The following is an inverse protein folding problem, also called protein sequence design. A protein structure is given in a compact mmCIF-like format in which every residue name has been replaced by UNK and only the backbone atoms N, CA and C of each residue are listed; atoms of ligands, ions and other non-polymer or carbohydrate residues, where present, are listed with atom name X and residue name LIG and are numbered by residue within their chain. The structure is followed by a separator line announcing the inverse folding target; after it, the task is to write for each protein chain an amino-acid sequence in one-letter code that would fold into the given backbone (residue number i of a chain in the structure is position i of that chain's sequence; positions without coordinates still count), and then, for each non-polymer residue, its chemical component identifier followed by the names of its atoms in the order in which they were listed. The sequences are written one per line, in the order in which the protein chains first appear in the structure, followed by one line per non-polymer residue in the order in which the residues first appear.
data_IF_185514157922
#
_entry.id   IF_185514157922
#
_cell.length_a   1.000
_cell.length_b   1.000
_cell.length_c   1.000
_cell.angle_alpha   90.00
_cell.angle_beta   90.00
_cell.angle_gamma   90.00
#
_symmetry.space_group_name_H-M   'P 1'
#
loop_
_entity.id
_entity.type
_entity.pdbx_description
1 polymer ?
#
# COMPACT_ATOMS: atom_id res chain seq x y z
N UNK A 1 -1.45 -14.00 15.47
CA UNK A 1 -0.59 -13.97 14.24
C UNK A 1 -1.66 -13.08 13.20
N UNK A 2 -0.66 -12.33 12.90
CA UNK A 2 -1.74 -11.20 11.39
C UNK A 2 -1.08 -11.85 10.10
N UNK A 3 -2.64 -11.60 8.83
CA UNK A 3 -1.76 -11.84 7.90
C UNK A 3 -0.85 -11.12 7.03
N UNK A 4 -0.61 -9.88 7.89
CA UNK A 4 0.87 -9.16 7.44
C UNK A 4 1.36 -8.55 8.35
N UNK A 5 3.22 -8.42 8.22
CA UNK A 5 3.38 -7.59 9.78
C UNK A 5 4.13 -6.31 8.70
N UNK A 6 4.09 -6.06 7.61
CA UNK A 6 4.49 -4.64 7.46
C UNK A 6 3.06 -4.12 6.56
N UNK A 7 3.15 -2.29 5.87
CA UNK A 7 2.25 -1.85 5.51
C UNK A 7 2.52 -1.96 4.02
N UNK A 8 3.55 -2.39 3.52
CA UNK A 8 3.53 -2.72 2.11
C UNK A 8 2.95 -4.47 1.80
N UNK A 9 3.09 -5.06 2.72
CA UNK A 9 1.89 -6.35 3.26
C UNK A 9 0.77 -6.10 3.27
N UNK A 10 -0.27 -5.28 3.79
CA UNK A 10 -0.99 -4.67 3.96
C UNK A 10 -1.70 -4.05 2.20
N UNK A 11 -1.00 -3.67 2.14
CA UNK A 11 -1.15 -3.04 0.78
C UNK A 11 -1.60 -3.83 0.00
N UNK A 12 -0.48 -4.58 -0.42
CA UNK A 12 -0.47 -5.80 -1.43
C UNK A 12 -1.94 -7.00 -1.19
N UNK A 13 -1.92 -7.30 0.28
CA UNK A 13 -3.31 -8.16 0.87
C UNK A 13 -4.32 -7.31 -0.07
N UNK A 14 -4.70 -5.91 0.48
CA UNK A 14 -6.03 -5.40 -0.16
C UNK A 14 -6.19 -5.04 -1.65
N UNK A 15 -4.54 -5.26 -2.61
CA UNK A 15 -4.94 -5.19 -4.00
C UNK A 15 -5.19 -6.25 -4.68
N UNK A 16 -4.56 -6.83 -3.64
CA UNK A 16 -4.35 -8.53 -4.69
C UNK A 16 -3.98 -8.50 -6.03
N UNK A 17 -2.78 -7.35 -6.50
CA UNK A 17 -1.69 -7.64 -7.15
C UNK A 17 -0.67 -6.92 -6.63
N UNK A 18 0.64 -6.78 -7.63
CA UNK A 18 2.07 -6.01 -7.73
C UNK A 18 1.41 -4.59 -8.04
N UNK A 19 1.18 -3.59 -7.60
CA UNK A 19 0.50 -2.11 -7.51
C UNK A 19 1.85 -1.50 -8.52
N UNK A 20 1.43 -0.15 -8.84
CA UNK A 20 2.01 0.89 -9.74
C UNK A 20 1.91 2.05 -8.93
N UNK A 21 3.08 3.00 -9.06
CA UNK A 21 3.59 4.22 -8.46
C UNK A 21 2.21 4.75 -8.93
N UNK A 22 1.43 5.73 -7.70
CA UNK A 22 0.67 6.37 -8.42
C UNK A 22 -0.48 6.10 -7.55
N UNK A 23 -1.13 4.16 -7.69
CA UNK A 23 -1.98 3.19 -7.23
C UNK A 23 -2.43 3.56 -5.89
N UNK A 24 -3.61 3.78 -5.68
CA UNK A 24 -4.15 4.46 -4.19
C UNK A 24 -5.09 3.29 -3.71
N UNK A 25 -5.57 3.20 -2.35
CA UNK A 25 -6.69 2.48 -1.66
C UNK A 25 -7.03 3.17 -0.48
N UNK A 26 -8.31 2.81 -0.17
CA UNK A 26 -9.16 3.95 0.72
C UNK A 26 -8.95 2.56 1.82
N UNK A 27 -9.15 2.72 2.95
CA UNK A 27 -9.16 2.03 4.51
C UNK A 27 -9.01 2.82 5.38
N UNK A 28 -10.28 2.74 6.27
CA UNK A 28 -10.67 3.44 7.52
C UNK A 28 -10.61 4.83 7.45
N UNK A 29 -10.93 5.68 6.39
CA UNK A 29 -10.70 7.24 6.42
C UNK A 29 -9.35 7.48 5.95
N UNK A 30 -8.35 6.68 5.41
CA UNK A 30 -7.34 7.11 5.46
C UNK A 30 -7.05 6.62 3.70
N UNK A 31 -6.65 7.42 3.25
CA UNK A 31 -6.27 6.76 1.62
C UNK A 31 -4.02 6.64 1.65
N UNK A 32 -3.94 5.61 1.08
CA UNK A 32 -3.06 5.04 1.09
C UNK A 32 -2.30 4.83 -0.42
N UNK A 33 -1.01 5.61 -0.82
CA UNK A 33 -0.70 6.04 -2.21
C UNK A 33 0.61 5.66 -1.92
N UNK A 34 0.78 4.36 -3.19
CA UNK A 34 2.25 3.59 -3.23
C UNK A 34 3.16 4.68 -4.17
N UNK A 35 3.58 5.33 -3.37
CA UNK A 35 4.39 6.70 -4.08
C UNK A 35 5.80 6.49 -4.38
N UNK A 36 6.38 5.15 -4.44
CA UNK A 36 7.53 4.63 -5.06
C UNK A 36 7.56 3.38 -4.62
N UNK A 37 8.45 2.66 -6.08
CA UNK A 37 8.26 0.97 -6.45
C UNK A 37 9.78 0.83 -6.36
N UNK A 38 10.60 -0.30 -5.89
CA UNK A 38 11.61 -0.56 -6.41
C UNK A 38 11.78 -1.84 -6.67
N UNK A 39 11.88 -2.12 -8.06
CA UNK A 39 11.26 -3.78 -8.27
C UNK A 39 10.09 -4.21 -7.77
N UNK A 40 9.81 -5.16 -7.49
CA UNK A 40 8.49 -5.73 -6.66
C UNK A 40 8.25 -5.36 -5.71
N UNK A 41 8.96 -4.61 -4.78
CA UNK A 41 9.40 -3.88 -3.65
C UNK A 41 8.23 -2.31 -3.45
N UNK A 42 7.26 -2.72 -2.90
CA UNK A 42 6.98 -0.97 -2.24
C UNK A 42 8.09 -0.59 -1.44
N UNK A 43 8.35 0.58 -1.74
CA UNK A 43 9.46 1.45 -0.80
C UNK A 43 9.04 2.41 -0.15
N UNK A 44 7.85 3.23 -0.74
CA UNK A 44 7.01 4.39 0.24
C UNK A 44 5.95 4.13 -0.03
N UNK A 45 4.90 4.59 1.01
CA UNK A 45 3.30 4.80 1.07
C UNK A 45 3.17 6.00 1.78
N UNK A 46 2.52 7.49 1.22
CA UNK A 46 2.33 8.31 1.42
C UNK A 46 0.28 7.74 1.91
N UNK A 47 0.95 8.41 3.42
CA UNK A 47 -0.83 8.28 3.76
C UNK A 47 -1.73 9.54 4.45
N UNK A 48 -2.71 9.44 4.15
CA UNK A 48 -3.73 10.97 4.20
C UNK A 48 -4.70 10.75 4.84
N UNK A 49 -5.34 11.54 5.92
CA UNK A 49 -6.62 11.08 6.35
C UNK A 49 -7.41 12.13 5.13
N UNK A 50 -8.78 11.25 5.12
CA UNK A 50 -9.81 11.69 3.97
C UNK A 50 -10.67 12.76 4.64
#
# INVERSE_FOLDING_TARGET
EGEYETVAGFVLSQLGHIPHEGEQLSYDRLRLVVTQMHGRKIERVLVTRL
#
